data_IF_743206263156
#
_entry.id   IF_743206263156
#
_cell.length_a   1.000
_cell.length_b   1.000
_cell.length_c   1.000
_cell.angle_alpha   90.00
_cell.angle_beta   90.00
_cell.angle_gamma   90.00
#
_symmetry.space_group_name_H-M   'P 1'
#
loop_
_entity.id
_entity.type
_entity.pdbx_description
1 polymer ?
#
# COMPACT_ATOMS: atom_id res chain seq x y z
N UNK A 1 15.86 -2.43 32.64
CA UNK A 1 14.06 -2.11 32.59
C UNK A 1 13.72 -1.13 32.58
N UNK A 2 13.41 -0.08 31.74
CA UNK A 2 12.91 1.31 31.83
C UNK A 2 12.07 1.35 31.98
N UNK A 3 11.74 1.95 33.32
CA UNK A 3 10.27 2.01 34.28
C UNK A 3 9.25 2.51 34.08
N UNK A 4 9.12 3.17 32.64
CA UNK A 4 8.18 4.65 32.40
C UNK A 4 7.13 3.47 31.82
N UNK A 5 6.83 2.54 31.41
CA UNK A 5 5.70 1.62 31.36
C UNK A 5 4.86 1.63 32.57
N UNK A 6 5.21 1.09 34.23
CA UNK A 6 4.54 1.16 34.99
C UNK A 6 3.43 2.53 34.97
N UNK A 7 3.84 3.51 34.66
CA UNK A 7 3.37 5.36 34.60
C UNK A 7 2.58 5.13 33.43
N UNK A 8 2.49 4.44 32.58
CA UNK A 8 1.84 4.97 31.28
C UNK A 8 0.05 5.07 31.72
N UNK A 9 -0.95 5.80 31.46
CA UNK A 9 -2.05 6.66 31.57
C UNK A 9 -3.50 5.34 31.17
N UNK A 10 -2.55 5.08 30.11
CA UNK A 10 -3.03 3.39 28.95
C UNK A 10 -3.50 2.20 29.64
N UNK A 11 -2.34 2.15 30.77
CA UNK A 11 -2.22 0.92 31.56
C UNK A 11 -3.32 0.18 32.09
N UNK A 12 -3.55 -0.95 32.15
CA UNK A 12 -5.23 -1.45 32.52
C UNK A 12 -6.49 -1.07 31.44
N UNK A 13 -6.21 -0.43 30.50
CA UNK A 13 -7.21 0.05 29.50
C UNK A 13 -7.35 -1.70 28.40
N UNK A 14 -8.31 -1.87 27.83
CA UNK A 14 -8.52 -2.54 26.70
C UNK A 14 -7.39 -2.65 25.38
N UNK A 15 -6.49 -3.49 25.56
CA UNK A 15 -5.29 -3.38 24.27
C UNK A 15 -5.94 -3.11 23.05
N UNK A 16 -7.24 -3.63 23.08
CA UNK A 16 -7.70 -3.23 21.11
C UNK A 16 -8.06 -2.02 21.00
N UNK A 17 -7.96 -1.37 21.91
CA UNK A 17 -8.62 0.00 21.77
C UNK A 17 -6.82 0.81 20.96
N UNK A 18 -5.69 0.38 21.20
CA UNK A 18 -4.21 0.68 21.08
C UNK A 18 -4.08 0.05 20.12
N UNK A 19 -4.33 -1.23 19.35
CA UNK A 19 -4.05 -2.08 18.06
C UNK A 19 -5.47 -2.52 17.67
N UNK A 20 -5.76 -1.32 16.64
CA UNK A 20 -7.06 -1.66 15.84
C UNK A 20 -6.76 -2.18 14.75
N UNK A 21 -7.32 -2.99 14.47
CA UNK A 21 -7.66 -3.06 13.06
C UNK A 21 -8.07 -1.83 11.68
N UNK A 22 -8.23 -0.93 11.82
CA UNK A 22 -8.04 0.04 11.10
C UNK A 22 -7.58 1.27 12.08
N UNK A 23 -8.34 2.60 11.67
CA UNK A 23 -7.93 3.68 12.14
C UNK A 23 -8.76 4.08 13.45
N UNK A 24 -7.59 4.34 15.01
CA UNK A 24 -7.97 4.29 16.06
C UNK A 24 -9.19 5.33 16.11
N UNK A 25 -10.04 5.59 17.45
CA UNK A 25 -11.00 6.39 17.58
C UNK A 25 -10.06 7.59 18.07
N UNK A 26 -10.41 8.88 17.81
CA UNK A 26 -9.95 9.95 18.39
C UNK A 26 -9.46 9.80 20.12
N UNK A 27 -10.64 9.18 20.39
CA UNK A 27 -10.80 8.65 22.48
C UNK A 27 -8.92 8.38 22.35
N UNK A 28 -8.96 7.49 21.62
CA UNK A 28 -7.66 6.55 22.50
C UNK A 28 -6.58 7.26 21.87
N UNK A 29 -6.26 8.22 21.20
CA UNK A 29 -5.55 8.87 20.86
C UNK A 29 -4.94 9.97 21.69
N UNK A 30 -6.55 10.46 22.31
CA UNK A 30 -6.40 11.48 23.35
C UNK A 30 -6.05 10.78 24.87
N UNK A 31 -6.18 10.07 25.11
CA UNK A 31 -5.87 9.06 26.33
C UNK A 31 -4.43 9.29 26.71
N UNK A 32 -3.65 9.38 25.31
CA UNK A 32 -2.00 9.14 25.10
C UNK A 32 -1.87 10.57 25.08
N UNK A 33 -2.64 11.96 24.30
CA UNK A 33 -1.82 12.94 24.61
C UNK A 33 -1.90 13.70 26.11
N UNK A 34 -3.46 14.18 26.41
CA UNK A 34 -3.89 14.40 27.15
C UNK A 34 -3.74 13.85 29.02
N UNK A 35 -3.69 12.37 29.27
CA UNK A 35 -3.44 12.15 30.60
C UNK A 35 -2.11 11.46 31.07
N UNK A 36 -1.31 11.12 29.80
CA UNK A 36 -0.01 10.10 29.75
C UNK A 36 1.19 10.71 29.90
N UNK A 37 1.81 11.14 31.11
CA UNK A 37 2.75 11.67 31.64
C UNK A 37 4.01 11.27 30.79
N UNK A 38 3.79 9.48 30.35
CA UNK A 38 5.65 9.21 29.64
C UNK A 38 5.01 9.22 28.26
N UNK A 39 4.55 10.29 27.79
CA UNK A 39 4.31 10.03 26.57
C UNK A 39 5.51 10.21 25.65
N UNK A 40 6.47 10.57 25.97
CA UNK A 40 7.82 10.91 24.86
C UNK A 40 8.51 9.57 24.96
N UNK A 41 8.77 9.46 26.42
CA UNK A 41 9.62 8.05 26.23
C UNK A 41 8.81 6.70 25.62
N UNK A 42 7.66 7.01 25.80
CA UNK A 42 6.75 5.89 24.73
C UNK A 42 6.46 6.10 23.27
N UNK A 43 6.91 7.69 23.09
CA UNK A 43 7.24 7.86 21.90
C UNK A 43 8.66 7.21 21.47
N UNK A 44 9.21 7.88 21.73
CA UNK A 44 11.03 7.14 21.18
C UNK A 44 11.14 5.92 21.35
N UNK A 45 10.44 4.90 21.89
CA UNK A 45 10.54 3.72 22.21
C UNK A 45 9.65 2.99 20.92
N UNK A 46 9.27 3.50 20.67
CA UNK A 46 8.04 3.38 19.41
C UNK A 46 8.48 3.62 17.82
N UNK A 47 9.50 5.38 17.90
CA UNK A 47 10.24 5.63 16.76
C UNK A 47 11.44 4.73 16.77
N UNK A 48 12.09 4.37 17.51
CA UNK A 48 13.42 3.17 17.69
C UNK A 48 13.04 1.65 17.04
N UNK A 49 11.84 1.45 17.73
CA UNK A 49 11.89 -0.07 17.42
C UNK A 49 10.96 -0.41 16.17
N UNK A 50 9.73 0.58 15.50
CA UNK A 50 8.71 0.71 14.51
C UNK A 50 7.43 -0.36 15.07
N UNK A 51 6.67 0.01 16.57
CA UNK A 51 6.18 -0.67 16.97
C UNK A 51 4.55 -0.53 16.15
N UNK A 52 3.76 -1.33 15.88
CA UNK A 52 2.12 -1.03 15.81
C UNK A 52 1.37 -0.24 16.38
N UNK A 53 0.17 -0.01 16.44
CA UNK A 53 -0.28 0.48 17.20
C UNK A 53 -0.17 2.42 17.62
N UNK A 54 -0.89 2.54 18.23
CA UNK A 54 -1.43 3.83 18.82
C UNK A 54 0.01 3.75 20.20
N UNK A 55 0.85 4.87 19.95
CA UNK A 55 2.16 4.94 20.75
C UNK A 55 2.44 6.59 21.10
N UNK A 56 3.05 6.55 22.61
CA UNK A 56 2.60 8.40 22.38
C UNK A 56 1.65 9.50 21.77
N UNK A 57 0.72 9.08 21.63
CA UNK A 57 -0.57 9.52 20.88
C UNK A 57 -0.06 10.00 19.18
N UNK A 58 0.10 8.73 18.91
CA UNK A 58 0.40 8.78 17.22
C UNK A 58 -0.20 7.59 16.61
N UNK A 59 -0.42 7.30 15.46
CA UNK A 59 -0.22 5.95 14.93
C UNK A 59 0.96 5.76 14.21
N UNK A 60 0.88 4.47 13.33
CA UNK A 60 1.77 4.00 12.79
C UNK A 60 2.07 4.99 11.55
N UNK A 61 1.11 5.24 10.57
CA UNK A 61 1.23 6.25 9.95
C UNK A 61 2.14 7.80 10.53
N UNK A 62 1.46 7.77 11.57
CA UNK A 62 2.07 9.50 12.11
C UNK A 62 3.49 9.52 12.38
N UNK A 63 3.82 8.25 13.21
CA UNK A 63 5.10 8.22 12.97
C UNK A 63 6.23 7.67 11.97
N UNK A 64 5.21 7.08 10.92
CA UNK A 64 6.18 6.99 9.10
C UNK A 64 6.22 8.44 8.75
N UNK A 65 4.96 9.57 8.74
CA UNK A 65 5.36 11.07 8.60
C UNK A 65 6.95 11.69 9.08
N UNK A 66 6.91 11.27 10.27
CA UNK A 66 7.79 11.88 11.63
C UNK A 66 9.11 11.30 11.16
N UNK A 67 9.61 10.35 10.98
CA UNK A 67 10.37 9.87 9.74
C UNK A 67 10.95 10.37 8.62
N UNK A 68 10.11 10.19 7.92
CA UNK A 68 9.95 11.26 6.44
C UNK A 68 10.78 12.23 6.42
N UNK A 69 9.60 13.13 7.71
CA UNK A 69 9.82 14.26 7.88
C UNK A 69 11.50 14.72 8.54
N UNK A 70 11.56 13.88 9.63
CA UNK A 70 12.86 13.66 10.13
C UNK A 70 14.27 13.82 9.29
N UNK A 71 13.97 12.43 8.26
CA UNK A 71 14.62 12.43 7.04
C UNK A 71 15.24 13.84 6.34
N UNK A 72 14.48 14.64 5.89
CA UNK A 72 14.06 15.77 5.20
C UNK A 72 14.66 17.02 5.83
N UNK A 73 14.53 17.05 7.20
CA UNK A 73 15.11 18.02 7.90
C UNK A 73 16.67 17.88 8.18
N UNK A 74 17.03 16.44 8.55
CA UNK A 74 18.39 15.97 8.18
C UNK A 74 19.20 16.58 6.98
N UNK A 75 18.57 16.17 5.78
CA UNK A 75 19.17 16.60 5.03
C UNK A 75 19.07 17.90 4.51
N UNK A 76 18.37 18.82 5.43
CA UNK A 76 18.17 20.58 5.81
C UNK A 76 19.09 21.09 6.59
N UNK A 77 19.75 20.65 7.46
CA UNK A 77 21.19 20.53 8.37
C UNK A 77 22.26 21.07 7.60
N UNK A 78 22.65 20.64 6.59
CA UNK A 78 23.60 20.37 6.03
C UNK A 78 23.45 21.92 4.93
N UNK A 79 23.38 23.18 5.91
CA UNK A 79 23.32 24.38 4.76
C UNK A 79 24.84 24.45 4.72
N UNK A 80 25.48 24.32 3.01
CA UNK A 80 26.46 25.63 2.85
C UNK A 80 26.33 27.04 3.16
N UNK A 81 26.95 27.63 3.50
CA UNK A 81 27.29 29.42 3.94
C UNK A 81 27.14 29.51 2.46
N UNK A 82 26.49 30.70 2.32
CA UNK A 82 25.93 30.94 0.98
C UNK A 82 26.97 32.00 0.78
N UNK A 83 27.57 31.53 0.52
CA UNK A 83 29.05 32.95 0.02
C UNK A 83 28.21 33.34 -1.55
N UNK A 84 28.46 34.55 -1.51
CA UNK A 84 27.80 35.28 -2.66
C UNK A 84 28.34 34.57 -4.17
N UNK A 85 27.51 34.78 -4.81
CA UNK A 85 26.94 33.95 -6.53
C UNK A 85 28.13 34.47 -7.08
N UNK A 86 28.95 33.17 -7.37
CA UNK A 86 30.39 33.87 -8.10
C UNK A 86 29.73 33.17 -10.11
N UNK A 87 29.85 33.99 -10.51
CA UNK A 87 29.50 33.66 -11.59
C UNK A 87 29.09 32.09 -12.55
N UNK A 88 27.83 32.44 -13.46
CA UNK A 88 27.71 30.74 -13.68
C UNK A 88 28.95 30.33 -14.36
N UNK A 89 29.24 29.25 -14.38
CA UNK A 89 30.39 28.37 -14.89
C UNK A 89 29.62 27.92 -16.31
N UNK A 90 29.84 28.54 -17.31
CA UNK A 90 28.88 28.70 -18.35
C UNK A 90 28.67 26.97 -19.17
N UNK A 91 27.64 26.47 -19.62
CA UNK A 91 27.31 26.38 -20.99
C UNK A 91 29.11 25.10 -21.53
N UNK A 92 30.14 24.49 -20.95
CA UNK A 92 30.78 23.76 -21.31
C UNK A 92 30.98 23.09 -22.26
N UNK A 93 31.90 23.43 -23.62
CA UNK A 93 31.93 22.05 -24.88
C UNK A 93 32.23 20.98 -24.07
N UNK A 94 32.48 20.57 -22.67
CA UNK A 94 33.08 18.91 -22.30
C UNK A 94 31.60 18.75 -21.63
N UNK A 95 30.64 19.13 -21.02
CA UNK A 95 29.34 19.00 -20.93
C UNK A 95 28.60 18.62 -22.34
N UNK A 96 28.53 19.24 -23.50
CA UNK A 96 27.68 18.77 -24.33
C UNK A 96 28.18 17.95 -25.25
N UNK A 97 29.72 17.42 -25.50
CA UNK A 97 30.62 16.22 -25.45
C UNK A 97 30.30 15.18 -24.51
N UNK A 98 30.12 14.90 -23.55
CA UNK A 98 29.94 13.97 -22.57
C UNK A 98 28.31 14.05 -22.95
N UNK A 99 27.48 14.59 -23.03
CA UNK A 99 26.00 14.44 -23.61
C UNK A 99 25.53 13.51 -24.81
N UNK A 100 26.75 14.12 -25.76
CA UNK A 100 26.86 13.38 -26.70
C UNK A 100 27.57 11.93 -27.17
N UNK A 101 28.46 11.86 -26.23
CA UNK A 101 28.70 10.12 -25.76
C UNK A 101 28.28 9.09 -25.05
N UNK A 102 26.71 9.51 -24.89
CA UNK A 102 25.41 8.91 -24.95
C UNK A 102 25.74 8.40 -23.23
N UNK A 103 26.19 9.53 -22.48
CA UNK A 103 26.23 9.56 -20.88
C UNK A 103 24.84 10.03 -20.41
N UNK A 104 23.98 9.62 -19.60
CA UNK A 104 22.75 10.21 -18.83
C UNK A 104 22.79 11.69 -18.51
N UNK A 105 21.81 12.22 -18.03
CA UNK A 105 21.75 13.84 -17.82
C UNK A 105 22.78 13.07 -16.13
N UNK A 106 21.98 12.38 -15.34
CA UNK A 106 22.09 12.37 -14.05
C UNK A 106 23.56 12.17 -13.94
N UNK A 107 24.26 11.42 -14.66
CA UNK A 107 25.65 10.53 -15.02
C UNK A 107 26.58 12.35 -14.77
N UNK A 108 26.23 12.94 -15.82
CA UNK A 108 26.94 14.02 -16.54
C UNK A 108 26.66 15.10 -15.25
N UNK A 109 25.61 15.63 -14.88
CA UNK A 109 25.53 16.39 -13.79
C UNK A 109 26.45 15.99 -12.36
N UNK A 110 26.45 14.82 -12.31
CA UNK A 110 27.25 14.44 -11.23
C UNK A 110 28.69 14.35 -11.34
N UNK A 111 29.17 13.95 -12.79
CA UNK A 111 30.66 14.19 -12.98
C UNK A 111 31.60 15.26 -13.57
N UNK A 112 30.38 16.36 -13.73
CA UNK A 112 30.33 18.55 -13.73
C UNK A 112 30.60 18.71 -12.40
N UNK A 113 29.54 18.18 -11.60
CA UNK A 113 29.18 18.68 -9.90
C UNK A 113 28.31 20.25 -10.71
N UNK A 114 27.30 19.68 -11.21
CA UNK A 114 26.52 21.02 -11.87
C UNK A 114 25.60 20.23 -11.79
N UNK A 115 24.32 20.92 -10.96
CA UNK A 115 22.58 20.84 -10.90
C UNK A 115 22.06 20.30 -12.18
N UNK A 116 21.22 19.00 -12.14
CA UNK A 116 20.60 18.51 -13.21
C UNK A 116 19.52 19.55 -13.81
N UNK A 117 19.04 20.35 -13.28
CA UNK A 117 18.42 21.44 -13.75
C UNK A 117 18.96 22.19 -14.68
N UNK A 118 20.36 22.77 -14.86
CA UNK A 118 21.28 23.54 -15.84
C UNK A 118 21.61 22.53 -17.09
N UNK A 119 21.85 21.46 -16.67
CA UNK A 119 21.84 20.43 -17.90
C UNK A 119 20.43 20.38 -18.64
N UNK A 120 19.51 20.22 -17.86
CA UNK A 120 17.99 20.45 -18.72
C UNK A 120 17.64 21.52 -19.29
N UNK A 121 18.91 22.71 -18.75
CA UNK A 121 18.42 24.36 -19.26
C UNK A 121 19.09 24.18 -20.74
N UNK A 122 20.29 23.76 -20.47
CA UNK A 122 21.14 23.31 -21.78
C UNK A 122 20.96 22.79 -23.14
N UNK A 123 19.89 21.29 -22.57
CA UNK A 123 18.98 20.34 -23.70
C UNK A 123 18.26 21.81 -24.41
N UNK A 124 17.59 22.11 -23.19
CA UNK A 124 15.67 22.57 -24.30
C UNK A 124 16.00 24.06 -24.65
N UNK A 125 17.97 24.26 -24.67
CA UNK A 125 18.35 25.86 -25.49
C UNK A 125 19.17 25.18 -26.69
N UNK A 126 19.43 23.99 -26.69
CA UNK A 126 20.46 23.41 -27.69
C UNK A 126 19.41 23.08 -29.26
N UNK A 127 19.93 23.55 -30.13
CA UNK A 127 18.65 23.69 -31.47
C UNK A 127 18.78 22.20 -31.41
N UNK A 128 17.52 21.12 -32.22
CA UNK A 128 17.65 19.50 -32.60
C UNK A 128 17.96 18.98 -31.65
N UNK A 129 17.93 19.09 -29.93
CA UNK A 129 18.35 18.47 -28.87
C UNK A 129 16.59 18.43 -28.31
N UNK A 130 16.57 16.95 -27.82
CA UNK A 130 15.39 16.06 -26.75
C UNK A 130 15.56 15.52 -25.82
N UNK A 131 15.38 15.37 -24.73
CA UNK A 131 15.73 14.73 -23.28
C UNK A 131 14.55 13.39 -23.18
N UNK A 132 14.66 12.40 -23.39
CA UNK A 132 14.13 11.09 -23.36
C UNK A 132 14.12 11.00 -21.67
N UNK A 133 12.66 10.98 -21.32
CA UNK A 133 12.44 11.00 -20.01
C UNK A 133 12.79 9.42 -19.37
N UNK A 134 12.42 8.19 -20.21
CA UNK A 134 12.69 7.20 -19.96
C UNK A 134 13.80 6.91 -19.79
N UNK A 135 15.23 7.16 -20.18
CA UNK A 135 16.23 6.75 -20.35
C UNK A 135 17.58 8.10 -19.72
N UNK A 136 16.53 8.86 -19.67
CA UNK A 136 17.59 10.32 -19.40
C UNK A 136 18.99 10.61 -19.94
N UNK A 137 18.34 10.52 -21.49
CA UNK A 137 19.66 10.33 -22.61
C UNK A 137 19.09 11.62 -23.48
N UNK A 138 19.91 12.22 -24.13
CA UNK A 138 20.06 13.33 -25.06
C UNK A 138 19.78 12.77 -26.34
N UNK A 139 18.81 12.95 -27.00
CA UNK A 139 18.53 12.76 -28.66
C UNK A 139 17.94 13.83 -29.19
N UNK A 140 18.73 13.61 -30.33
CA UNK A 140 19.25 14.75 -31.76
C UNK A 140 18.70 14.45 -32.85
N UNK A 141 17.80 15.63 -33.15
CA UNK A 141 16.77 15.62 -34.44
C UNK A 141 17.37 15.79 -35.74
N UNK A 142 17.49 14.40 -36.43
CA UNK A 142 17.85 14.75 -37.78
C UNK A 142 17.58 13.39 -38.45
N UNK A 143 16.14 13.67 -39.22
CA UNK A 143 16.16 12.29 -40.41
C UNK A 143 14.79 11.30 -39.84
N UNK A 144 13.50 11.66 -40.29
CA UNK A 144 12.85 11.16 -40.83
C UNK A 144 11.47 12.11 -41.58
N UNK A 145 11.97 12.65 -42.97
CA UNK A 145 10.28 13.46 -43.14
C UNK A 145 9.88 12.25 -44.03
N UNK A 146 8.38 12.59 -43.94
CA UNK A 146 7.28 11.77 -44.04
C UNK A 146 5.82 13.00 -43.96
N UNK A 147 5.52 13.46 -45.22
CA UNK A 147 4.42 14.66 -45.15
C UNK A 147 3.84 13.99 -43.91
N UNK A 148 2.71 15.16 -43.57
CA UNK A 148 1.58 14.74 -42.53
C UNK A 148 0.95 14.03 -43.50
N UNK A 149 0.64 12.46 -42.72
CA UNK A 149 -0.58 11.69 -43.45
C UNK A 149 -1.52 12.76 -42.79
N UNK A 150 -2.72 13.13 -43.69
CA UNK A 150 -4.52 12.58 -43.24
C UNK A 150 -4.86 11.66 -42.01
N UNK A 151 -4.59 11.91 -40.78
CA UNK A 151 -5.60 11.00 -39.79
C UNK A 151 -6.72 11.43 -39.73
N UNK A 152 -7.74 11.76 -40.84
CA UNK A 152 -9.08 11.18 -40.62
C UNK A 152 -9.84 10.37 -41.21
N UNK A 153 -9.33 9.07 -40.92
CA UNK A 153 -9.31 7.74 -41.39
C UNK A 153 -8.50 6.67 -41.41
N UNK A 154 -8.26 6.00 -40.22
CA UNK A 154 -7.61 4.32 -40.24
C UNK A 154 -8.01 4.19 -38.88
N UNK A 155 -9.03 2.80 -38.84
CA UNK A 155 -9.28 2.25 -37.76
C UNK A 155 -8.54 2.04 -36.54
N UNK A 156 -8.04 2.34 -35.57
CA UNK A 156 -7.37 1.58 -34.38
C UNK A 156 -6.92 0.75 -34.31
N UNK A 157 -5.50 0.17 -34.99
CA UNK A 157 -5.04 -1.12 -34.70
C UNK A 157 -5.31 -1.31 -33.35
N UNK A 158 -5.68 -2.83 -33.08
CA UNK A 158 -5.74 -3.75 -31.78
C UNK A 158 -4.21 -3.28 -31.20
N UNK A 159 -4.42 -3.02 -30.46
CA UNK A 159 -2.63 -2.54 -29.61
C UNK A 159 -2.25 -3.78 -28.96
N UNK A 160 -1.64 -4.95 -29.64
CA UNK A 160 -1.08 -5.94 -29.88
C UNK A 160 0.05 -5.40 -29.50
N UNK A 161 0.61 -4.90 -28.74
CA UNK A 161 2.16 -4.39 -28.16
C UNK A 161 3.00 -5.23 -27.59
N UNK A 162 3.07 -6.12 -28.65
CA UNK A 162 4.02 -7.61 -28.19
C UNK A 162 4.95 -7.37 -26.97
N UNK A 163 4.46 -7.60 -26.09
CA UNK A 163 5.21 -7.66 -24.39
C UNK A 163 6.74 -8.28 -24.38
N UNK A 164 7.13 -8.35 -25.78
CA UNK A 164 8.76 -8.23 -25.56
C UNK A 164 9.74 -7.64 -24.58
N UNK A 165 10.04 -8.19 -23.73
CA UNK A 165 10.59 -7.43 -22.50
C UNK A 165 11.86 -6.97 -23.25
N UNK A 166 12.81 -5.95 -22.96
CA UNK A 166 13.79 -5.66 -23.38
C UNK A 166 14.82 -6.61 -23.50
N UNK A 167 15.73 -7.67 -24.79
CA UNK A 167 16.54 -8.25 -24.33
C UNK A 167 18.07 -7.67 -24.05
N UNK A 168 17.95 -7.63 -22.80
CA UNK A 168 19.54 -6.96 -21.81
C UNK A 168 20.77 -8.08 -22.15
N UNK A 169 21.48 -7.87 -22.98
CA UNK A 169 23.16 -8.90 -22.82
C UNK A 169 23.40 -8.24 -21.76
N UNK A 170 23.41 -9.60 -20.45
CA UNK A 170 24.40 -9.78 -19.45
C UNK A 170 25.83 -10.45 -19.40
N UNK A 171 25.85 -10.82 -20.53
CA UNK A 171 27.05 -11.61 -20.73
C UNK A 171 28.55 -10.94 -20.30
N UNK A 172 28.29 -9.45 -20.46
CA UNK A 172 29.42 -8.79 -20.39
C UNK A 172 29.40 -8.58 -18.25
N UNK A 173 28.53 -8.61 -17.99
CA UNK A 173 28.61 -8.35 -16.58
C UNK A 173 28.73 -9.90 -15.94
N UNK A 174 28.28 -11.00 -16.35
CA UNK A 174 28.68 -12.14 -16.21
C UNK A 174 30.24 -12.64 -16.14
N UNK A 175 30.69 -12.29 -17.22
CA UNK A 175 32.21 -12.35 -17.88
C UNK A 175 33.24 -11.30 -16.43
N UNK A 176 32.94 -10.33 -16.26
CA UNK A 176 33.42 -9.39 -15.26
C UNK A 176 33.24 -9.85 -13.76
N UNK A 177 32.28 -10.46 -13.56
CA UNK A 177 31.88 -11.31 -11.86
C UNK A 177 33.51 -13.36 -11.80
N UNK A 178 33.01 -13.29 -13.36
CA UNK A 178 33.74 -14.77 -13.17
C UNK A 178 35.28 -13.90 -13.22
N UNK A 179 35.78 -13.21 -14.04
CA UNK A 179 37.30 -12.50 -13.74
C UNK A 179 37.53 -12.28 -12.37
N UNK A 180 36.41 -11.67 -11.57
CA UNK A 180 36.82 -11.10 -10.23
C UNK A 180 36.67 -11.92 -9.54
N UNK A 181 35.78 -13.57 -9.40
CA UNK A 181 35.85 -14.49 -8.65
C UNK A 181 37.00 -15.32 -8.49
N UNK A 182 37.73 -15.54 -9.98
CA UNK A 182 38.83 -15.95 -10.24
C UNK A 182 40.44 -14.96 -10.19
N UNK A 183 40.19 -13.87 -9.29
CA UNK A 183 40.96 -12.71 -9.02
C UNK A 183 42.21 -13.41 -7.78
N UNK A 184 43.49 -13.43 -8.14
CA UNK A 184 44.26 -13.80 -6.60
C UNK A 184 44.45 -12.69 -5.55
N UNK A 185 43.63 -11.15 -5.63
CA UNK A 185 42.84 -10.35 -5.02
C UNK A 185 42.14 -10.71 -4.27
N UNK A 186 42.34 -10.79 -3.16
CA UNK A 186 41.45 -11.14 -2.27
C UNK A 186 40.25 -10.20 -1.77
N UNK A 187 40.22 -9.19 -2.14
CA UNK A 187 39.25 -7.87 -2.03
C UNK A 187 38.58 -8.17 -2.99
N UNK A 188 39.13 -8.42 -4.12
CA UNK A 188 38.16 -8.48 -5.92
C UNK A 188 37.36 -9.57 -5.80
N UNK A 189 37.90 -10.76 -5.37
CA UNK A 189 37.06 -12.21 -5.27
C UNK A 189 36.26 -12.08 -4.26
N UNK A 190 36.07 -11.34 -2.96
CA UNK A 190 35.34 -10.80 -1.87
C UNK A 190 34.17 -10.00 -2.63
N UNK A 191 34.86 -9.22 -3.27
CA UNK A 191 33.50 -8.38 -3.86
C UNK A 191 32.55 -9.06 -4.79
N UNK A 192 33.24 -9.78 -5.94
CA UNK A 192 32.42 -10.58 -6.95
C UNK A 192 31.73 -11.70 -6.38
N UNK A 193 31.90 -12.60 -5.41
CA UNK A 193 31.48 -13.31 -4.80
C UNK A 193 30.16 -12.71 -3.98
N UNK A 194 30.04 -11.67 -3.41
CA UNK A 194 29.40 -10.69 -2.88
C UNK A 194 27.92 -10.31 -3.78
N UNK A 195 28.86 -9.71 -4.75
CA UNK A 195 27.55 -9.45 -6.01
C UNK A 195 26.99 -10.16 -6.21
N UNK A 196 27.54 -11.64 -6.68
CA UNK A 196 26.90 -12.95 -7.14
C UNK A 196 25.41 -12.86 -6.34
N UNK A 197 26.36 -13.43 -4.77
CA UNK A 197 25.44 -13.70 -3.55
C UNK A 197 23.82 -12.71 -3.93
N UNK A 198 24.05 -11.60 -4.03
CA UNK A 198 23.35 -10.50 -4.01
C UNK A 198 22.21 -10.42 -5.33
N UNK A 199 22.92 -11.14 -6.49
CA UNK A 199 21.80 -11.62 -7.84
C UNK A 199 21.20 -12.40 -7.38
N UNK A 200 21.54 -13.51 -6.98
CA UNK A 200 20.95 -14.76 -6.69
C UNK A 200 19.56 -14.39 -5.51
N UNK A 201 19.85 -13.46 -4.89
CA UNK A 201 18.83 -13.74 -3.54
C UNK A 201 18.32 -12.90 -4.29
N UNK A 202 17.94 -11.39 -5.50
CA UNK A 202 17.08 -10.69 -5.91
C UNK A 202 16.64 -11.62 -7.03
N UNK A 203 17.13 -12.69 -7.74
CA UNK A 203 15.81 -13.48 -8.59
C UNK A 203 15.03 -14.61 -7.85
N UNK A 204 15.57 -14.85 -6.74
CA UNK A 204 14.92 -15.75 -5.64
C UNK A 204 13.83 -15.00 -4.77
N UNK A 205 13.72 -14.04 -4.76
CA UNK A 205 12.53 -12.55 -4.09
C UNK A 205 11.71 -12.72 -5.60
N UNK A 206 11.98 -12.37 -6.74
CA UNK A 206 11.06 -12.31 -7.97
C UNK A 206 10.53 -13.73 -8.53
N UNK A 207 11.46 -14.60 -8.09
CA UNK A 207 10.47 -16.20 -8.18
C UNK A 207 9.53 -16.27 -7.57
N UNK A 208 9.32 -15.76 -6.51
CA UNK A 208 9.33 -15.87 -4.91
C UNK A 208 7.65 -15.03 -5.22
N UNK A 209 7.96 -13.66 -5.60
CA UNK A 209 6.60 -12.81 -5.94
C UNK A 209 5.94 -13.45 -7.35
N UNK A 210 6.44 -14.01 -7.84
CA UNK A 210 5.90 -14.38 -8.99
C UNK A 210 4.83 -16.00 -8.64
N UNK A 211 5.63 -16.63 -7.59
CA UNK A 211 4.85 -17.76 -6.85
C UNK A 211 3.78 -17.35 -6.31
N UNK A 212 3.88 -16.49 -5.61
CA UNK A 212 2.49 -15.74 -4.74
C UNK A 212 1.81 -15.33 -5.66
N UNK A 213 2.04 -14.48 -6.58
CA UNK A 213 0.97 -14.09 -8.02
C UNK A 213 0.20 -15.47 -7.93
N UNK A 214 1.01 -16.69 -8.90
CA UNK A 214 0.43 -17.83 -9.25
C UNK A 214 -0.81 -18.28 -8.25
N UNK A 215 -0.49 -18.43 -6.70
CA UNK A 215 -1.23 -18.77 -5.62
C UNK A 215 -2.26 -18.18 -5.74
N UNK A 216 -2.27 -16.77 -5.70
CA UNK A 216 -3.17 -15.47 -5.66
C UNK A 216 -4.05 -15.91 -6.85
N UNK A 217 -3.93 -15.78 -8.07
CA UNK A 217 -4.31 -16.34 -9.01
C UNK A 217 -5.76 -17.73 -9.08
N UNK A 218 -4.74 -18.66 -8.72
CA UNK A 218 -5.50 -19.65 -8.48
C UNK A 218 -6.75 -19.77 -7.46
N UNK A 219 -6.00 -19.34 -6.31
CA UNK A 219 -7.21 -18.43 -5.21
C UNK A 219 -8.42 -17.91 -6.12
N UNK A 220 -8.61 -16.86 -6.79
CA UNK A 220 -9.72 -16.01 -7.66
C UNK A 220 -10.21 -16.75 -8.51
N UNK A 221 -10.10 -18.01 -9.34
CA UNK A 221 -10.37 -19.27 -10.22
C UNK A 221 -11.35 -19.73 -9.06
N UNK A 222 -10.47 -20.37 -7.72
CA UNK A 222 -11.08 -20.88 -7.04
C UNK A 222 -12.66 -20.45 -6.59
N UNK A 223 -12.41 -19.19 -5.86
CA UNK A 223 -13.54 -18.47 -5.95
C UNK A 223 -14.34 -18.67 -6.37
N UNK A 224 -14.11 -17.85 -8.04
CA UNK A 224 -15.30 -18.03 -8.89
C UNK A 224 -16.07 -19.10 -9.51
N UNK A 225 -15.02 -20.33 -9.00
CA UNK A 225 -15.79 -21.65 -9.14
C UNK A 225 -16.50 -21.80 -8.26
N UNK A 226 -16.20 -21.81 -6.98
CA UNK A 226 -17.09 -21.70 -5.88
C UNK A 226 -18.55 -20.88 -6.15
N UNK A 227 -18.38 -19.78 -6.48
CA UNK A 227 -19.58 -19.14 -6.63
C UNK A 227 -21.05 -19.63 -7.63
N UNK A 228 -19.69 -20.29 -8.63
CA UNK A 228 -20.99 -20.64 -9.63
C UNK A 228 -21.29 -22.26 -8.85
N UNK A 229 -20.30 -22.72 -8.66
CA UNK A 229 -21.35 -24.31 -7.52
C UNK A 229 -22.56 -24.05 -6.30
N UNK A 230 -22.35 -22.66 -5.62
CA UNK A 230 -23.22 -21.96 -5.18
C UNK A 230 -24.26 -22.00 -5.69
N UNK A 231 -24.08 -21.13 -7.06
CA UNK A 231 -25.61 -20.91 -8.08
C UNK A 231 -25.91 -22.12 -8.29
N UNK A 232 -25.38 -23.47 -8.75
CA UNK A 232 -26.02 -24.47 -9.28
C UNK A 232 -26.65 -24.84 -8.03
N UNK A 233 -26.44 -25.14 -6.90
CA UNK A 233 -26.45 -25.63 -5.85
C UNK A 233 -28.46 -24.85 -5.21
N UNK A 234 -28.45 -23.73 -5.45
CA UNK A 234 -29.13 -22.82 -5.43
C UNK A 234 -30.32 -23.05 -6.22
N UNK A 235 -30.22 -23.19 -7.57
CA UNK A 235 -31.11 -24.15 -8.81
C UNK A 235 -31.54 -25.59 -8.31
N UNK A 236 -30.80 -26.21 -8.08
CA UNK A 236 -31.16 -27.49 -7.38
C UNK A 236 -31.99 -27.81 -6.34
N UNK A 237 -31.76 -27.07 -5.02
CA UNK A 237 -32.47 -26.62 -4.18
C UNK A 237 -32.92 -25.31 -3.88
N UNK A 238 -33.96 -25.18 -4.60
CA UNK A 238 -34.83 -23.77 -4.63
C UNK A 238 -35.41 -23.34 -3.15
N UNK A 239 -34.62 -22.41 -2.31
CA UNK A 239 -34.96 -22.51 -0.73
C UNK A 239 -36.15 -22.40 -0.70
N UNK A 240 -36.23 -23.89 0.33
CA UNK A 240 -37.87 -23.71 1.36
C UNK A 240 -38.16 -22.38 1.11
N UNK A 241 -39.05 -21.52 1.00
CA UNK A 241 -39.19 -20.34 1.17
C UNK A 241 -39.74 -20.46 2.69
N UNK A 242 -39.02 -19.90 3.56
CA UNK A 242 -39.12 -19.47 4.77
C UNK A 242 -40.47 -18.48 4.23
N UNK A 243 -41.37 -18.86 3.93
CA UNK A 243 -42.55 -17.69 4.39
C UNK A 243 -42.84 -17.49 5.59
N UNK A 244 -42.26 -16.40 5.81
CA UNK A 244 -42.79 -15.60 6.37
C UNK A 244 -43.80 -15.26 6.49
N UNK A 245 -44.62 -15.96 7.92
CA UNK A 245 -46.12 -16.01 8.22
C UNK A 245 -46.22 -14.88 8.34
N UNK A 246 -47.60 -14.55 7.10
CA UNK A 246 -47.81 -12.71 7.50
C UNK A 246 -48.11 -11.82 8.71
N UNK A 247 -47.31 -10.85 8.99
CA UNK A 247 -47.80 -10.15 10.11
C UNK A 247 -48.84 -10.14 9.88
N UNK A 248 -50.03 -10.45 10.68
CA UNK A 248 -51.07 -9.60 10.69
C UNK A 248 -52.67 -10.55 11.08
N UNK A 249 -52.64 -11.42 11.37
CA UNK A 249 -53.45 -12.64 12.13
C UNK A 249 -53.56 -13.49 13.61
N UNK A 250 -52.27 -12.97 14.26
CA UNK A 250 -51.95 -13.46 15.88
C UNK A 250 -52.41 -12.73 16.70
N UNK A 251 -53.12 -12.82 17.82
CA UNK A 251 -53.01 -11.84 19.30
C UNK A 251 -51.63 -11.41 19.06
N UNK A 252 -51.41 -10.09 19.27
CA UNK A 252 -50.19 -9.52 19.85
C UNK A 252 -49.40 -10.18 21.15
N UNK A 253 -48.40 -10.55 20.94
CA UNK A 253 -47.65 -10.49 22.50
C UNK A 253 -48.18 -9.93 23.86
N UNK A 254 -48.53 -8.66 23.33
CA UNK A 254 -48.40 -7.64 24.13
C UNK A 254 -50.31 -7.83 24.91
N UNK A 255 -51.00 -8.24 23.64
CA UNK A 255 -52.50 -8.15 23.96
C UNK A 255 -52.73 -9.78 24.94
N UNK A 256 -51.91 -10.48 24.98
CA UNK A 256 -52.47 -12.05 25.57
C UNK A 256 -51.85 -12.00 26.49
N UNK A 257 -50.73 -11.33 26.81
CA UNK A 257 -50.11 -10.85 28.55
C UNK A 257 -50.93 -10.05 29.23
N UNK A 258 -51.71 -8.91 28.99
CA UNK A 258 -52.85 -8.04 29.29
C UNK A 258 -54.16 -8.65 29.63
N UNK A 259 -54.56 -9.57 29.06
CA UNK A 259 -55.90 -10.59 29.14
C UNK A 259 -55.41 -11.52 30.26
N UNK A 260 -54.00 -12.07 30.06
CA UNK A 260 -53.64 -13.32 31.52
C UNK A 260 -53.69 -12.40 32.80
N UNK A 261 -52.94 -11.10 32.48
CA UNK A 261 -52.82 -10.43 33.64
C UNK A 261 -54.43 -10.04 34.18
N UNK A 262 -55.42 -9.79 33.95
CA UNK A 262 -56.45 -9.58 33.78
C UNK A 262 -57.13 -10.50 34.29
N UNK A 263 -56.75 -11.74 34.46
CA UNK A 263 -57.49 -12.96 34.75
C UNK A 263 -56.72 -13.92 35.90
N UNK A 264 -55.51 -13.25 36.64
CA UNK A 264 -54.47 -13.72 37.40
C UNK A 264 -53.81 -14.88 36.88
N UNK A 265 -53.71 -14.88 35.52
CA UNK A 265 -52.70 -16.29 34.79
C UNK A 265 -51.31 -15.56 34.84
N UNK A 266 -50.71 -16.64 35.36
CA UNK A 266 -49.39 -16.35 35.36
C UNK A 266 -48.42 -16.51 34.05
N UNK A 267 -48.16 -15.02 33.77
CA UNK A 267 -47.08 -15.18 32.07
C UNK A 267 -45.99 -14.26 32.03
N UNK A 268 -44.88 -15.18 31.73
CA UNK A 268 -43.98 -14.15 31.96
C UNK A 268 -43.70 -12.83 31.17
N UNK A 269 -42.93 -12.06 31.87
CA UNK A 269 -43.11 -9.86 31.42
C UNK A 269 -42.55 -9.73 29.71
N UNK A 270 -41.28 -11.07 29.89
CA UNK A 270 -40.16 -10.72 28.89
C UNK A 270 -40.14 -12.35 27.74
N UNK A 271 -40.12 -11.94 26.57
CA UNK A 271 -40.00 -13.27 25.68
C UNK A 271 -40.90 -13.90 25.44
N UNK A 272 -41.11 -14.92 24.56
CA UNK A 272 -42.14 -15.37 23.57
C UNK A 272 -43.32 -15.85 24.54
N UNK A 273 -44.64 -15.41 24.87
CA UNK A 273 -45.34 -16.29 25.48
C UNK A 273 -45.70 -17.71 25.31
N UNK A 274 -46.23 -18.32 26.21
CA UNK A 274 -46.37 -19.79 26.51
C UNK A 274 -47.40 -20.27 25.58
N UNK A 275 -47.78 -20.97 24.57
CA UNK A 275 -48.76 -21.21 23.20
C UNK A 275 -49.80 -21.51 24.14
N UNK A 276 -49.87 -22.52 25.19
CA UNK A 276 -50.59 -22.66 26.07
C UNK A 276 -52.05 -21.07 26.48
N UNK A 277 -51.06 -20.66 26.31
CA UNK A 277 -52.31 -18.96 26.89
C UNK A 277 -52.34 -18.31 26.04
N UNK A 278 -51.95 -18.31 24.76
CA UNK A 278 -52.14 -18.16 23.71
C UNK A 278 -54.08 -18.26 23.20
N UNK A 279 -53.57 -20.13 23.21
CA UNK A 279 -54.56 -20.93 23.07
C UNK A 279 -55.78 -20.35 23.81
N UNK A 280 -55.34 -20.51 24.98
CA UNK A 280 -56.80 -19.49 26.13
C UNK A 280 -57.66 -18.42 25.58
N UNK A 281 -56.35 -17.69 25.58
CA UNK A 281 -56.84 -16.09 25.07
C UNK A 281 -57.53 -15.96 23.44
N UNK A 282 -57.03 -17.54 22.73
CA UNK A 282 -58.24 -17.10 21.16
C UNK A 282 -59.26 -17.76 21.74
N UNK A 283 -59.29 -19.05 22.41
CA UNK A 283 -60.67 -19.40 23.12
C UNK A 283 -61.80 -18.61 23.59
N UNK A 284 -60.83 -17.48 24.65
CA UNK A 284 -61.84 -16.18 25.11
C UNK A 284 -62.46 -15.49 24.06
N UNK A 285 -61.90 -14.93 23.47
CA UNK A 285 -61.98 -13.95 21.93
C UNK A 285 -63.34 -14.38 21.28
N UNK A 286 -62.89 -16.38 21.07
CA UNK A 286 -63.72 -17.08 20.19
C UNK A 286 -65.43 -17.06 20.46
N UNK A 287 -65.37 -16.99 21.89
CA UNK A 287 -66.31 -16.95 22.44
C UNK A 287 -67.18 -15.88 23.18
N UNK A 288 -66.82 -14.76 22.69
CA UNK A 288 -67.63 -13.42 23.61
C UNK A 288 -67.89 -12.59 21.95
#
# INVERSE_FOLDING_TARGET
MSGWETEAACRGMDPELFFPLGPPPDSTLAVCRSLCRVREACLDEALARGRHGVWGGTTSGDRRSMRRSALLTLTSRATPEVTPMSEPKSDTPEITEALLDGRTVKDVAFAFDVPRQQITALISRTEGWSLDARTDMVVIGSQHGESPVDLSGHDRPDDDVDEQEPDVDLSGLENLLRRGEESEVPATQAAAKKVRAAVEDLQQRVETEAAEKRVLDEIAELEEQLAARRAKLKEIRPGKSTTRRPAGDGPTPKEVRAWAAERGIECSPIGRVPQAIVDQYLAAKAGA
#
